data_IF_325930686880
#
_entry.id   IF_325930686880
#
_cell.length_a   1.000
_cell.length_b   1.000
_cell.length_c   1.000
_cell.angle_alpha   90.00
_cell.angle_beta   90.00
_cell.angle_gamma   90.00
#
_symmetry.space_group_name_H-M   'P 1'
#
loop_
_entity.id
_entity.type
_entity.pdbx_description
1 polymer ?
#
# COMPACT_ATOMS: atom_id res chain seq x y z
N UNK A 1 -6.27 -3.69 -9.76
CA UNK A 1 -6.02 -2.23 -9.71
C UNK A 1 -4.54 -1.72 -10.47
N UNK A 2 -4.93 -0.55 -10.74
CA UNK A 2 -2.68 -0.38 -11.08
C UNK A 2 -2.64 0.51 -10.04
N UNK A 3 -1.26 1.17 -10.24
CA UNK A 3 -0.68 1.86 -9.50
C UNK A 3 -1.82 3.32 -8.87
N UNK A 4 -1.89 4.16 -10.52
CA UNK A 4 -2.71 5.05 -10.10
C UNK A 4 -4.05 5.15 -9.66
N UNK A 5 -4.65 3.95 -9.86
CA UNK A 5 -6.14 3.83 -9.15
C UNK A 5 -5.80 3.56 -7.75
N UNK A 6 -4.54 2.75 -7.37
CA UNK A 6 -4.24 3.04 -5.94
C UNK A 6 -4.17 4.14 -5.23
N UNK A 7 -2.95 4.67 -5.62
CA UNK A 7 -2.75 6.64 -5.63
C UNK A 7 -3.70 7.17 -5.62
N UNK A 8 -4.64 7.32 -6.46
CA UNK A 8 -5.61 8.06 -6.18
C UNK A 8 -7.03 7.56 -5.18
N UNK A 9 -7.22 6.36 -5.07
CA UNK A 9 -8.39 5.75 -4.20
C UNK A 9 -7.72 5.69 -2.89
N UNK A 10 -5.80 6.13 -2.23
CA UNK A 10 -5.83 6.03 -1.06
C UNK A 10 -5.09 7.91 -1.08
N UNK A 11 -5.48 8.66 -1.59
CA UNK A 11 -5.55 10.30 -1.61
C UNK A 11 -3.95 10.24 -1.78
N UNK A 12 -2.70 9.47 -2.43
CA UNK A 12 -1.51 9.21 -2.46
C UNK A 12 -0.96 9.92 -3.58
N UNK A 13 0.69 10.13 -3.33
CA UNK A 13 1.07 10.07 -4.73
C UNK A 13 1.59 8.66 -5.66
N UNK A 14 1.21 8.37 -6.96
CA UNK A 14 1.53 7.19 -7.63
C UNK A 14 3.18 6.66 -7.48
N UNK A 15 4.19 7.72 -7.46
CA UNK A 15 5.26 7.72 -7.48
C UNK A 15 5.75 6.68 -5.57
N UNK A 16 5.09 7.59 -4.50
CA UNK A 16 5.13 6.72 -3.48
C UNK A 16 4.48 5.08 -3.37
N UNK A 17 3.64 5.43 -3.96
CA UNK A 17 3.08 3.41 -4.71
C UNK A 17 3.85 2.56 -4.81
N UNK A 18 4.25 3.25 -5.57
CA UNK A 18 5.85 2.54 -6.86
C UNK A 18 6.82 1.92 -5.79
N UNK A 19 7.23 3.42 -4.54
CA UNK A 19 7.86 2.93 -3.77
C UNK A 19 7.87 1.86 -2.52
N UNK A 20 6.59 2.31 -2.50
CA UNK A 20 6.02 1.00 -1.51
C UNK A 20 6.24 -0.53 -2.18
N UNK A 21 5.61 -0.58 -3.45
CA UNK A 21 5.50 -1.65 -3.64
C UNK A 21 7.19 -2.60 -4.01
N UNK A 22 8.07 -1.95 -4.58
CA UNK A 22 9.28 -2.01 -4.69
C UNK A 22 10.37 -2.33 -3.17
N UNK A 23 9.48 -2.13 -2.04
CA UNK A 23 10.06 -2.07 -0.77
C UNK A 23 11.39 -1.21 -0.54
N UNK A 24 11.49 0.11 -1.68
CA UNK A 24 12.49 1.46 -1.56
C UNK A 24 12.32 2.10 -0.34
N UNK A 25 10.40 2.05 -0.02
CA UNK A 25 10.54 3.28 1.33
C UNK A 25 9.57 2.07 2.06
N UNK A 26 9.31 2.18 3.49
CA UNK A 26 8.43 2.07 4.71
C UNK A 26 7.61 2.86 4.51
N UNK A 27 6.00 2.18 4.46
CA UNK A 27 4.64 2.97 4.83
C UNK A 27 4.83 3.61 6.73
N UNK A 28 4.42 4.76 6.59
CA UNK A 28 3.95 5.38 8.03
C UNK A 28 2.54 4.39 8.25
N UNK A 29 2.65 4.55 9.61
CA UNK A 29 1.02 3.65 10.19
C UNK A 29 -0.36 4.48 9.47
N UNK A 30 -0.30 5.82 9.02
CA UNK A 30 -1.33 6.66 8.65
C UNK A 30 -1.39 6.37 6.81
N UNK A 31 -0.15 6.09 6.41
CA UNK A 31 -0.17 6.32 4.97
C UNK A 31 -0.41 3.91 4.79
N UNK A 32 -0.49 3.36 5.53
CA UNK A 32 -0.42 1.82 5.58
C UNK A 32 -2.50 1.55 5.91
N UNK A 33 -3.00 2.60 7.18
CA UNK A 33 -4.61 2.45 7.04
C UNK A 33 -5.02 2.96 6.03
N UNK A 34 -4.77 4.26 5.13
CA UNK A 34 -5.32 4.67 3.61
C UNK A 34 -4.97 3.13 2.51
N UNK A 35 -3.72 2.84 2.26
CA UNK A 35 -3.50 1.61 1.45
C UNK A 35 -4.52 0.51 1.47
N UNK A 36 -4.66 0.45 2.85
CA UNK A 36 -6.13 -1.08 3.39
C UNK A 36 -7.31 -0.49 3.23
N UNK A 37 -7.43 0.72 3.32
CA UNK A 37 -9.08 1.79 3.32
C UNK A 37 -9.36 1.28 1.78
N UNK A 38 -8.64 1.82 0.96
CA UNK A 38 -8.79 1.68 -0.63
C UNK A 38 -8.55 0.38 -1.23
N UNK A 39 -7.63 -0.39 -0.18
CA UNK A 39 -8.03 -2.39 -0.84
C UNK A 39 -9.46 -2.92 0.15
N UNK A 40 -10.23 -2.19 0.53
CA UNK A 40 -10.93 -2.75 1.11
C UNK A 40 -10.63 -3.84 2.49
N UNK A 41 -9.63 -4.12 2.84
CA UNK A 41 -9.08 -4.66 3.52
C UNK A 41 -8.53 -4.62 4.99
N UNK A 42 -8.69 -5.47 5.67
CA UNK A 42 -7.75 -5.16 7.64
C UNK A 42 -6.05 -4.42 7.05
N UNK A 43 -5.75 -3.69 7.94
CA UNK A 43 -4.22 -3.26 7.48
C UNK A 43 -3.06 -4.07 8.21
N UNK A 44 -3.54 -4.77 8.99
CA UNK A 44 -2.73 -5.95 9.35
C UNK A 44 -2.81 -7.18 8.04
N UNK A 45 -3.16 -7.24 7.20
CA UNK A 45 -2.62 -8.33 6.11
C UNK A 45 -2.14 -7.52 5.56
N UNK A 46 -1.40 -6.06 5.73
CA UNK A 46 -0.81 -5.60 4.51
C UNK A 46 0.97 -5.92 5.31
N UNK A 47 0.75 -6.92 6.42
CA UNK A 47 1.93 -7.08 7.52
C UNK A 47 2.35 -8.27 7.12
N UNK A 48 1.84 -9.14 6.69
CA UNK A 48 2.29 -10.83 6.74
C UNK A 48 3.12 -10.83 5.36
N UNK A 49 4.25 -11.97 6.11
CA UNK A 49 5.11 -12.27 4.94
C UNK A 49 4.55 -13.08 4.05
N UNK A 50 4.69 -12.79 3.06
CA UNK A 50 4.78 -13.89 1.64
C UNK A 50 5.10 -15.35 1.61
N UNK A 51 4.37 -16.03 1.65
CA UNK A 51 4.59 -17.08 1.88
C UNK A 51 5.26 -18.17 0.94
N UNK A 52 5.71 -17.52 -0.17
CA UNK A 52 6.09 -17.71 -1.40
C UNK A 52 7.89 -17.64 -0.87
N UNK A 53 8.27 -17.58 0.08
CA UNK A 53 9.99 -17.45 -0.27
C UNK A 53 10.09 -18.34 1.31
#
# INVERSE_FOLDING_TARGET
MTQEQLAAAAEMERSYVSDLERGTRNPSVAALGRIADALGIEPHLLLLKDRRT
#
